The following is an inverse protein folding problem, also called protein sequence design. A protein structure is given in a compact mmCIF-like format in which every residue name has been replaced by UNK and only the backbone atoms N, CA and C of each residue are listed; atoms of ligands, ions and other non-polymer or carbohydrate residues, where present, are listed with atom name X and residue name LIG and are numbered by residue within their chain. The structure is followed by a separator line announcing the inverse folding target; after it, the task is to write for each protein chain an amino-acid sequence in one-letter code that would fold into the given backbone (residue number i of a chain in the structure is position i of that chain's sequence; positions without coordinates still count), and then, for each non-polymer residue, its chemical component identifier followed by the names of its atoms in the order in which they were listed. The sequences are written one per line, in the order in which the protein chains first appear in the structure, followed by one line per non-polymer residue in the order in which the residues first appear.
data_IF_229989556993
#
_entry.id   IF_229989556993
#
_cell.length_a   1.000
_cell.length_b   1.000
_cell.length_c   1.000
_cell.angle_alpha   90.00
_cell.angle_beta   90.00
_cell.angle_gamma   90.00
#
_symmetry.space_group_name_H-M   'P 1'
#
loop_
_entity.id
_entity.type
_entity.pdbx_description
1 polymer ?
#
# COMPACT_ATOMS: atom_id res chain seq x y z
N UNK A 1 -4.52 -17.00 -13.77
CA UNK A 1 -2.90 -16.59 -14.08
C UNK A 1 -2.61 -17.32 -12.77
N UNK A 2 -3.13 -17.95 -11.28
CA UNK A 2 -2.55 -19.02 -10.56
C UNK A 2 -2.55 -20.26 -10.93
N UNK A 3 -3.12 -20.83 -11.69
CA UNK A 3 -3.33 -22.39 -12.32
C UNK A 3 -2.17 -22.12 -13.58
N UNK A 4 -2.00 -21.08 -14.28
CA UNK A 4 -1.00 -21.52 -15.25
C UNK A 4 0.23 -21.40 -14.57
N UNK A 5 0.44 -20.31 -13.54
CA UNK A 5 1.65 -20.02 -13.12
C UNK A 5 1.94 -21.87 -12.13
N UNK A 6 1.07 -22.82 -11.84
CA UNK A 6 1.52 -23.67 -11.51
C UNK A 6 1.68 -24.68 -12.35
N UNK A 7 0.90 -25.15 -13.70
CA UNK A 7 0.42 -25.77 -14.99
C UNK A 7 2.38 -24.97 -15.86
N UNK A 8 2.91 -24.30 -15.89
CA UNK A 8 4.11 -24.01 -16.20
C UNK A 8 5.11 -23.46 -15.15
N UNK A 9 5.68 -24.33 -14.57
CA UNK A 9 6.55 -23.66 -12.80
C UNK A 9 7.89 -22.60 -13.25
N UNK A 10 8.22 -21.72 -13.44
CA UNK A 10 9.12 -20.66 -13.68
C UNK A 10 9.17 -19.54 -12.49
N UNK A 11 11.11 -19.52 -12.43
CA UNK A 11 11.14 -18.63 -11.26
C UNK A 11 10.18 -17.51 -10.91
N UNK A 12 9.75 -16.74 -12.52
CA UNK A 12 8.82 -15.44 -12.67
C UNK A 12 7.51 -15.73 -12.25
N UNK A 13 6.92 -16.95 -12.72
CA UNK A 13 5.90 -17.87 -11.83
C UNK A 13 6.23 -17.53 -10.62
N UNK A 14 6.62 -18.29 -10.12
CA UNK A 14 6.94 -18.16 -8.50
C UNK A 14 7.44 -16.74 -7.82
N UNK A 15 7.94 -15.66 -8.07
CA UNK A 15 7.84 -14.49 -8.27
C UNK A 15 6.79 -13.59 -8.13
N UNK A 16 5.73 -13.71 -9.26
CA UNK A 16 4.42 -12.92 -9.72
C UNK A 16 3.45 -13.79 -8.50
N UNK A 17 3.58 -15.17 -7.72
CA UNK A 17 3.02 -15.76 -6.54
C UNK A 17 3.19 -15.36 -5.55
N UNK A 18 4.63 -14.47 -4.89
CA UNK A 18 4.57 -14.24 -4.00
C UNK A 18 4.09 -12.82 -3.66
N UNK A 19 4.13 -12.36 -4.82
CA UNK A 19 3.75 -10.93 -5.28
C UNK A 19 2.63 -10.97 -4.60
N UNK A 20 1.71 -11.39 -5.62
CA UNK A 20 0.41 -11.77 -4.91
C UNK A 20 -0.66 -12.57 -3.71
N UNK A 21 0.37 -13.17 -3.19
CA UNK A 21 0.05 -13.13 -1.81
C UNK A 21 0.21 -12.38 -0.44
N UNK A 22 1.34 -11.14 -1.12
CA UNK A 22 1.76 -9.95 -0.45
C UNK A 22 0.46 -8.96 -0.85
N UNK A 23 0.53 -8.63 -1.91
CA UNK A 23 -0.32 -7.56 -2.11
C UNK A 23 -1.69 -7.49 -2.63
N UNK A 24 -2.46 -8.38 -3.35
CA UNK A 24 -3.77 -8.57 -2.96
C UNK A 24 -4.55 -8.31 -1.68
N UNK A 25 -5.79 -7.62 -1.89
CA UNK A 25 -6.37 -7.44 -0.97
C UNK A 25 -7.70 -8.96 -0.33
N UNK A 26 -8.31 -9.59 -1.74
CA UNK A 26 -8.89 -10.45 -1.42
C UNK A 26 -7.57 -11.63 -0.85
N UNK A 27 -7.91 -12.13 0.86
CA UNK A 27 -7.87 -13.07 1.67
C UNK A 27 -7.70 -14.34 0.39
N UNK A 28 -8.62 -14.37 -0.02
CA UNK A 28 -8.83 -16.33 -0.53
C UNK A 28 -7.48 -16.23 -1.67
N UNK A 29 -7.66 -15.12 -2.78
CA UNK A 29 -7.08 -15.29 -3.78
C UNK A 29 -5.67 -15.09 -3.04
N UNK A 30 -4.59 -14.25 -2.40
CA UNK A 30 -3.58 -14.28 -1.78
C UNK A 30 -3.57 -15.18 -1.34
N UNK A 31 -4.01 -15.95 -0.57
CA UNK A 31 -4.10 -17.43 0.31
C UNK A 31 -3.68 -18.50 -0.74
N UNK A 32 -4.39 -18.33 -2.01
CA UNK A 32 -4.43 -19.71 -2.84
C UNK A 32 -3.09 -19.14 -3.72
N UNK A 33 -2.42 -17.93 -3.64
CA UNK A 33 -1.12 -17.47 -4.62
C UNK A 33 -0.51 -18.00 -3.75
N UNK A 34 -0.42 -18.00 -2.00
CA UNK A 34 0.90 -18.20 -1.36
C UNK A 34 1.10 -19.64 -1.67
N UNK A 35 0.03 -20.69 -1.50
CA UNK A 35 -0.39 -22.17 -1.47
C UNK A 35 0.47 -22.68 -2.32
N UNK A 36 0.37 -22.26 -3.66
CA UNK A 36 0.89 -22.44 -4.91
C UNK A 36 2.41 -22.26 -4.96
N UNK A 37 3.02 -20.81 -4.52
CA UNK A 37 3.99 -20.43 -4.40
C UNK A 37 4.71 -21.28 -3.49
N UNK A 38 4.40 -22.23 -2.50
CA UNK A 38 5.04 -22.72 -1.38
C UNK A 38 4.88 -24.61 -2.68
N UNK A 39 4.42 -24.56 -3.33
CA UNK A 39 4.24 -25.75 -4.18
C UNK A 39 5.09 -25.81 -4.87
N UNK A 40 5.51 -24.67 -5.45
CA UNK A 40 6.61 -24.72 -6.21
C UNK A 40 7.89 -24.14 -6.17
N UNK A 41 8.12 -24.26 -4.80
CA UNK A 41 9.52 -24.33 -4.15
C UNK A 41 9.46 -25.35 -3.47
N UNK A 42 8.86 -26.17 -3.06
CA UNK A 42 8.52 -27.76 -2.74
C UNK A 42 9.01 -28.96 -3.77
N UNK A 43 8.71 -28.16 -5.01
CA UNK A 43 9.16 -28.82 -6.53
C UNK A 43 10.11 -28.21 -6.60
N UNK A 44 11.49 -27.94 -5.85
CA UNK A 44 12.73 -27.23 -5.88
C UNK A 44 12.82 -25.81 -7.01
N UNK A 45 12.08 -25.01 -7.18
CA UNK A 45 12.37 -23.84 -7.45
C UNK A 45 12.71 -23.16 -6.12
N UNK A 46 14.26 -22.21 -6.48
CA UNK A 46 15.00 -21.59 -5.64
C UNK A 46 13.64 -20.09 -5.23
N UNK A 47 13.42 -20.25 -4.05
CA UNK A 47 12.70 -18.96 -3.70
C UNK A 47 13.40 -17.58 -3.69
N UNK A 48 12.72 -16.67 -4.27
CA UNK A 48 13.13 -15.48 -4.58
C UNK A 48 14.19 -14.50 -3.58
N UNK A 49 15.31 -13.75 -3.64
CA UNK A 49 16.11 -13.69 -2.68
C UNK A 49 15.03 -12.43 -1.69
N UNK A 50 14.21 -11.64 -2.12
CA UNK A 50 13.90 -10.56 -1.84
C UNK A 50 12.75 -11.04 -1.11
N UNK A 51 11.88 -12.09 -1.15
CA UNK A 51 10.76 -13.20 -0.59
C UNK A 51 10.87 -12.77 0.71
N UNK A 52 12.06 -13.37 1.30
CA UNK A 52 12.20 -13.43 3.20
C UNK A 52 12.27 -11.78 3.66
N UNK A 53 11.48 -11.10 3.19
CA UNK A 53 11.83 -9.53 3.56
C UNK A 53 10.21 -9.26 3.54
N UNK A 54 9.11 -9.98 2.63
CA UNK A 54 7.98 -10.08 2.63
C UNK A 54 7.60 -10.09 3.73
N UNK A 55 6.24 -8.93 4.54
CA UNK A 55 5.85 -8.95 5.89
C UNK A 55 6.35 -8.59 6.95
N UNK A 56 7.86 -8.16 6.57
CA UNK A 56 8.43 -7.36 7.81
C UNK A 56 8.34 -5.75 7.56
N UNK A 57 6.97 -5.47 6.88
CA UNK A 57 6.38 -4.16 7.44
C UNK A 57 6.12 -3.41 8.30
N UNK A 58 6.47 -2.85 9.36
CA UNK A 58 6.16 -2.42 10.22
C UNK A 58 5.59 -0.80 10.12
N UNK A 59 4.69 -0.05 10.81
CA UNK A 59 4.10 1.47 10.72
C UNK A 59 5.06 2.05 11.67
N UNK A 60 5.56 3.40 10.91
CA UNK A 60 6.09 4.01 11.74
C UNK A 60 5.14 5.60 12.50
N UNK A 61 5.97 6.56 12.32
CA UNK A 61 5.44 8.26 12.81
C UNK A 61 4.61 8.23 11.80
N UNK A 62 3.15 8.72 12.27
CA UNK A 62 2.61 9.54 11.01
C UNK A 62 2.35 10.88 11.74
N UNK A 63 1.85 11.85 10.41
CA UNK A 63 0.87 13.39 10.51
C UNK A 63 0.11 13.70 10.04
N UNK A 64 -0.42 14.94 10.23
CA UNK A 64 -1.21 15.35 8.90
C UNK A 64 -1.07 16.79 8.69
N UNK A 65 -1.49 17.18 7.99
CA UNK A 65 -1.85 18.28 7.92
C UNK A 65 -3.70 18.75 7.33
N UNK A 66 -3.83 19.58 8.53
CA UNK A 66 -5.58 19.59 8.05
C UNK A 66 -5.92 21.36 7.72
N UNK A 67 -6.22 20.97 6.58
CA UNK A 67 -6.76 22.64 6.17
C UNK A 67 -8.33 22.49 5.14
N UNK A 68 -9.08 21.59 6.14
CA UNK A 68 -10.42 21.43 6.35
C UNK A 68 -11.21 22.74 5.55
N UNK A 69 -10.89 23.76 6.36
CA UNK A 69 -11.43 25.23 6.33
C UNK A 69 -11.22 25.31 4.58
N UNK A 70 -9.81 24.95 3.49
CA UNK A 70 -9.43 25.51 2.19
C UNK A 70 -10.01 24.15 1.72
N UNK A 71 -10.55 23.16 2.60
CA UNK A 71 -10.88 21.61 1.59
C UNK A 71 -10.30 20.52 1.43
N UNK A 72 -8.86 20.93 1.73
CA UNK A 72 -7.69 19.35 2.03
C UNK A 72 -7.48 19.06 2.64
N UNK A 73 -7.19 17.95 3.01
CA UNK A 73 -6.38 17.04 4.53
C UNK A 73 -5.08 16.17 3.95
N UNK A 74 -4.25 16.54 4.10
CA UNK A 74 -2.55 16.00 3.62
C UNK A 74 -2.54 14.91 5.02
N UNK A 75 -2.22 13.35 4.56
CA UNK A 75 -1.99 12.22 5.62
C UNK A 75 -0.78 12.00 5.24
N UNK A 76 0.22 12.10 6.17
CA UNK A 76 1.65 11.28 6.25
C UNK A 76 1.96 10.13 6.61
N UNK A 77 2.14 9.02 6.31
CA UNK A 77 2.41 7.59 7.48
C UNK A 77 3.56 7.13 6.98
N UNK A 78 4.40 7.02 7.59
CA UNK A 78 5.80 5.89 7.65
C UNK A 78 5.69 4.74 7.50
N UNK A 79 6.64 3.88 7.11
CA UNK A 79 6.78 2.55 7.04
C UNK A 79 8.33 1.87 6.95
N UNK A 80 8.44 1.06 7.89
CA UNK A 80 9.96 0.60 8.00
C UNK A 80 9.48 -0.99 6.83
N UNK A 81 10.66 -1.06 6.27
CA UNK A 81 10.96 -2.56 5.68
C UNK A 81 12.44 -2.99 5.66
N UNK A 82 12.60 -3.55 6.89
CA UNK A 82 14.16 -4.43 7.33
C UNK A 82 14.58 -2.41 8.03
N UNK A 83 15.98 -2.15 7.10
CA UNK A 83 16.08 -0.94 7.88
C UNK A 83 15.78 0.20 7.20
N UNK A 84 14.91 -0.06 6.27
CA UNK A 84 15.06 0.90 5.17
C UNK A 84 13.49 1.10 5.46
N UNK A 85 13.41 2.68 6.35
CA UNK A 85 12.50 3.85 6.09
C UNK A 85 11.36 4.33 4.93
N UNK A 86 10.18 4.58 4.59
CA UNK A 86 9.35 5.19 3.40
C UNK A 86 8.07 5.92 4.25
N UNK A 87 7.72 6.90 3.13
CA UNK A 87 6.37 7.42 3.03
C UNK A 87 5.64 7.19 2.14
N UNK A 88 4.37 7.31 2.68
CA UNK A 88 2.70 7.44 1.90
C UNK A 88 2.46 9.16 2.48
N UNK A 89 2.67 9.70 1.98
CA UNK A 89 1.62 10.94 1.81
C UNK A 89 0.19 11.16 1.12
N UNK A 90 -1.04 11.20 1.59
CA UNK A 90 -1.93 11.07 0.63
C UNK A 90 -2.73 12.76 0.69
N UNK A 91 -3.27 12.90 0.05
CA UNK A 91 -3.89 14.45 -0.26
C UNK A 91 -5.59 14.12 -0.78
N UNK A 92 -6.05 14.28 1.02
CA UNK A 92 -7.80 13.99 0.62
C UNK A 92 -8.42 15.39 0.09
N UNK A 93 -9.47 14.81 -0.62
CA UNK A 93 -9.62 15.99 -1.08
C UNK A 93 -11.16 16.16 -0.81
N UNK A 94 -11.49 17.25 0.45
CA UNK A 94 -12.92 17.22 0.89
C UNK A 94 -14.09 17.97 -0.12
N UNK A 95 -13.47 19.01 -1.17
CA UNK A 95 -14.24 19.02 -1.88
C UNK A 95 -14.48 18.29 -3.16
N UNK A 96 -14.23 17.61 -3.14
CA UNK A 96 -14.36 16.25 -4.15
C UNK A 96 -14.81 14.95 -3.61
N UNK A 97 -15.30 15.31 -2.04
CA UNK A 97 -16.61 14.36 -1.52
C UNK A 97 -15.61 13.40 -0.23
N UNK A 98 -14.12 14.00 0.14
CA UNK A 98 -13.60 13.10 0.90
C UNK A 98 -12.28 12.17 0.02
N UNK A 99 -12.43 12.74 -1.05
CA UNK A 99 -11.55 11.38 -2.05
C UNK A 99 -9.72 11.55 -1.99
N UNK A 100 -9.02 10.50 -2.28
CA UNK A 100 -7.82 10.40 -1.97
C UNK A 100 -7.18 10.96 -3.61
N UNK A 101 -6.98 12.31 -3.53
CA UNK A 101 -6.70 12.82 -4.39
C UNK A 101 -5.21 12.66 -5.35
N UNK A 102 -4.30 12.91 -4.34
CA UNK A 102 -2.89 12.39 -4.91
C UNK A 102 -2.42 11.82 -3.65
N UNK A 103 -1.25 10.69 -4.35
CA UNK A 103 -0.68 9.95 -3.46
C UNK A 103 1.03 10.45 -4.00
N UNK A 104 1.76 10.26 -2.92
CA UNK A 104 3.45 10.21 -3.51
C UNK A 104 3.77 9.34 -2.21
N UNK A 105 4.73 8.51 -3.21
CA UNK A 105 5.56 7.03 -1.97
C UNK A 105 6.77 7.69 -2.09
N UNK A 106 7.45 7.75 -0.98
CA UNK A 106 8.64 8.82 -1.22
C UNK A 106 9.96 7.68 -0.16
N UNK A 107 10.94 7.81 -0.29
CA UNK A 107 12.70 7.67 0.59
C UNK A 107 12.60 8.81 1.07
N UNK A 108 12.38 10.16 0.46
CA UNK A 108 12.99 11.34 0.81
C UNK A 108 12.15 11.99 1.91
N UNK A 109 12.10 11.34 3.28
CA UNK A 109 10.92 11.15 4.61
C UNK A 109 11.01 12.75 4.92
N UNK A 110 12.30 13.41 4.80
CA UNK A 110 12.66 14.67 5.63
C UNK A 110 12.02 15.16 4.88
N UNK A 111 12.53 15.72 3.48
CA UNK A 111 12.39 17.03 2.54
C UNK A 111 10.85 16.84 2.27
N UNK A 112 10.11 15.43 2.39
CA UNK A 112 8.40 15.30 2.59
C UNK A 112 8.21 16.12 3.64
N UNK A 113 8.10 15.86 4.98
CA UNK A 113 7.81 16.54 6.46
C UNK A 113 8.08 18.41 6.21
N UNK A 114 9.37 18.63 5.73
CA UNK A 114 9.74 19.48 5.67
C UNK A 114 8.90 20.56 4.37
N UNK A 115 7.97 19.94 3.94
CA UNK A 115 7.37 20.10 2.43
C UNK A 115 5.54 21.32 3.21
N UNK A 116 5.54 20.94 4.01
CA UNK A 116 4.23 21.98 5.43
C UNK A 116 4.43 21.52 6.58
N UNK A 117 3.84 22.36 7.63
CA UNK A 117 3.58 22.54 8.68
C UNK A 117 3.05 21.18 9.20
N UNK A 118 3.61 20.34 9.39
CA UNK A 118 2.38 18.98 10.00
C UNK A 118 2.60 18.32 11.50
N UNK A 119 1.46 18.71 11.64
CA UNK A 119 1.34 18.01 13.23
C UNK A 119 0.82 16.56 12.94
N UNK A 120 1.54 15.67 14.60
CA UNK A 120 1.36 14.40 14.60
C UNK A 120 0.29 13.87 14.85
N UNK A 121 -0.08 12.62 14.21
CA UNK A 121 -1.34 12.35 14.70
C UNK A 121 -0.99 10.62 14.82
N UNK A 122 -1.95 10.12 15.76
CA UNK A 122 -1.86 8.08 15.82
C UNK A 122 -1.81 7.93 14.39
N UNK A 123 -1.59 6.44 14.59
CA UNK A 123 -1.05 5.74 13.27
C UNK A 123 -2.99 5.44 13.17
N UNK A 124 -3.58 4.71 14.10
CA UNK A 124 -4.61 4.31 13.58
C UNK A 124 -5.44 5.38 12.58
N UNK A 125 -5.62 6.60 13.12
CA UNK A 125 -6.51 7.47 13.02
C UNK A 125 -5.62 7.89 11.54
N UNK A 126 -4.39 7.85 11.70
CA UNK A 126 -4.20 8.45 10.25
C UNK A 126 -4.24 6.91 8.92
N UNK A 127 -4.34 6.15 9.75
CA UNK A 127 -5.29 4.78 8.42
C UNK A 127 -6.21 5.07 8.45
N UNK A 128 -7.11 4.96 9.44
CA UNK A 128 -8.22 5.41 9.32
C UNK A 128 -9.26 6.15 8.12
N UNK A 129 -8.04 7.51 7.97
CA UNK A 129 -8.54 8.12 7.14
C UNK A 129 -7.93 8.15 5.76
N UNK A 130 -7.00 7.37 5.58
CA UNK A 130 -6.26 7.09 4.02
C UNK A 130 -7.63 6.20 3.38
N UNK A 131 -7.94 5.22 4.88
CA UNK A 131 -8.71 3.88 4.39
C UNK A 131 -10.00 4.75 3.64
N UNK A 132 -10.72 5.22 4.81
CA UNK A 132 -12.06 6.04 3.95
C UNK A 132 -11.78 6.76 2.68
N UNK A 133 -10.60 7.38 2.86
CA UNK A 133 -10.16 8.57 1.69
C UNK A 133 -10.51 7.35 0.08
N UNK A 134 -9.61 6.42 0.33
CA UNK A 134 -9.50 5.13 -0.59
C UNK A 134 -10.89 4.71 -0.80
N UNK A 135 -11.90 4.40 0.04
CA UNK A 135 -12.95 3.86 -0.36
C UNK A 135 -14.33 4.76 -1.10
N UNK A 136 -14.29 5.47 -0.41
CA UNK A 136 -14.56 6.99 -1.02
C UNK A 136 -13.90 6.98 -3.43
N UNK A 137 -13.06 6.94 -2.96
CA UNK A 137 -12.00 7.29 -4.18
C UNK A 137 -12.54 6.16 -5.08
N UNK A 138 -12.93 4.30 -4.38
CA UNK A 138 -13.55 3.51 -5.59
C UNK A 138 -15.25 3.98 -5.55
N UNK A 139 -15.63 4.07 -4.88
CA UNK A 139 -17.20 4.63 -4.95
C UNK A 139 -17.33 5.13 -6.08
N UNK A 140 -16.95 6.32 -5.92
CA UNK A 140 -17.02 7.46 -7.42
C UNK A 140 -15.45 7.50 -8.07
N UNK A 141 -15.57 5.88 -9.11
CA UNK A 141 -14.74 6.21 -10.55
C UNK A 141 -14.69 6.78 -11.16
N UNK A 142 -15.33 7.96 -11.90
CA UNK A 142 -15.75 9.06 -12.63
C UNK A 142 -14.66 10.45 -12.24
N UNK A 143 -14.43 10.36 -10.74
CA UNK A 143 -13.62 11.54 -10.23
C UNK A 143 -12.27 11.18 -10.69
N UNK A 144 -11.98 12.32 -11.22
CA UNK A 144 -10.43 12.63 -11.76
C UNK A 144 -9.92 12.63 -9.98
N UNK A 145 -8.89 11.64 -9.94
CA UNK A 145 -7.80 11.56 -9.24
C UNK A 145 -6.05 11.16 -9.83
N UNK A 146 -5.05 11.70 -9.13
CA UNK A 146 -4.04 11.21 -9.57
C UNK A 146 -3.90 9.46 -10.18
N UNK A 147 -2.90 9.44 -11.13
CA UNK A 147 -2.74 7.95 -11.75
C UNK A 147 -1.81 6.91 -10.79
N UNK A 148 -0.96 7.69 -9.64
CA UNK A 148 -0.77 6.94 -8.62
C UNK A 148 -1.37 6.34 -7.55
N UNK A 149 -2.33 7.44 -7.19
CA UNK A 149 -3.68 6.78 -6.55
C UNK A 149 -4.25 5.20 -6.78
N UNK A 150 -4.33 4.98 -7.97
CA UNK A 150 -4.97 3.93 -8.84
C UNK A 150 -3.78 2.85 -8.66
N UNK A 151 -2.37 3.47 -9.07
CA UNK A 151 -0.83 2.36 -8.99
C UNK A 151 -0.59 1.64 -8.18
N UNK A 152 -0.60 2.55 -6.77
CA UNK A 152 -0.49 2.14 -5.17
C UNK A 152 -1.58 1.63 -4.58
N UNK A 153 -3.18 1.23 -4.71
CA UNK A 153 -3.57 0.67 -4.56
C UNK A 153 -3.94 -0.85 -3.57
N UNK A 154 -3.52 -1.45 -3.75
CA UNK A 154 -2.82 -2.52 -3.28
C UNK A 154 -1.83 -2.88 -2.35
N UNK A 155 -1.22 -2.11 -2.80
CA UNK A 155 0.10 -1.25 -1.74
C UNK A 155 -0.22 -0.60 -0.70
N UNK A 156 -1.52 0.70 -0.83
CA UNK A 156 -2.02 0.88 0.21
C UNK A 156 -2.46 0.26 0.75
N UNK A 157 -3.92 -0.14 0.11
CA UNK A 157 -4.96 -1.35 1.17
C UNK A 157 -4.66 -1.86 2.05
N UNK A 158 -3.42 -2.82 1.80
CA UNK A 158 -1.89 -4.15 2.56
C UNK A 158 -1.95 -3.31 3.79
N UNK A 159 -1.47 -1.95 3.95
CA UNK A 159 -1.04 -1.16 4.74
C UNK A 159 -1.92 -0.61 5.82
N UNK A 160 -2.73 -0.70 5.27
CA UNK A 160 -3.63 -0.23 6.28
C UNK A 160 -4.30 -1.13 7.15
N UNK A 161 -4.62 -2.79 6.47
CA UNK A 161 -5.14 -3.85 6.57
C UNK A 161 -4.39 -4.77 7.62
N UNK A 162 -3.26 -4.71 7.61
CA UNK A 162 -2.18 -5.23 8.42
C UNK A 162 -2.21 -4.99 9.41
N UNK A 163 -2.78 -4.41 10.21
CA UNK A 163 -2.37 -3.95 12.14
C UNK A 163 -3.51 -4.27 13.09
#
# INVERSE_FOLDING_TARGET
MIGHAVATPSRRGLALLRGMATVLPDETTARAASVAADALVAGGLPEPSWAAALGELKPGDCWHYDATETGHTMVVATYWYGDTQHALSLLIDHMMGGVAKNLIATFEIEKLLASATLAPISQDKAHELMAQAYELTYKYPQLHVDPDVHRFRFLVHRRLNRL
#
